data_IF_124072100769
#
_entry.id   IF_124072100769
#
_cell.length_a   1.000
_cell.length_b   1.000
_cell.length_c   1.000
_cell.angle_alpha   90.00
_cell.angle_beta   90.00
_cell.angle_gamma   90.00
#
_symmetry.space_group_name_H-M   'P 1'
#
loop_
_entity.id
_entity.type
_entity.pdbx_description
1 polymer ?
#
# COMPACT_ATOMS: atom_id res chain seq x y z
N UNK A 1 -5.88 24.46 18.22
CA UNK A 1 -5.55 24.75 16.79
C UNK A 1 -3.69 23.98 17.03
N UNK A 2 -3.78 23.23 17.47
CA UNK A 2 -2.44 22.24 17.45
C UNK A 2 -2.07 20.77 17.08
N UNK A 3 -3.58 20.47 16.63
CA UNK A 3 -3.53 19.26 16.03
C UNK A 3 -3.62 18.30 14.67
N UNK A 4 -3.55 19.64 14.05
CA UNK A 4 -4.09 19.83 12.54
C UNK A 4 -2.47 19.22 11.70
N UNK A 5 -1.22 19.78 12.27
CA UNK A 5 -0.12 19.63 11.79
C UNK A 5 0.51 18.70 12.11
N UNK A 6 0.09 17.16 12.95
CA UNK A 6 0.75 16.34 13.23
C UNK A 6 -0.17 15.18 12.05
N UNK A 7 -0.94 14.82 11.68
CA UNK A 7 -1.94 13.98 10.39
C UNK A 7 -0.86 14.12 9.24
N UNK A 8 -0.09 15.38 8.56
CA UNK A 8 0.50 15.10 7.17
C UNK A 8 1.71 14.89 7.61
N UNK A 9 2.07 14.48 8.97
CA UNK A 9 3.83 13.98 9.04
C UNK A 9 3.69 12.93 8.70
N UNK A 10 3.20 11.69 9.39
CA UNK A 10 2.87 10.14 9.26
C UNK A 10 2.92 9.68 8.08
N UNK A 11 1.68 10.27 7.03
CA UNK A 11 1.97 9.77 6.18
C UNK A 11 2.46 9.75 4.53
N UNK A 12 3.31 10.57 4.89
CA UNK A 12 5.08 11.25 4.38
C UNK A 12 6.06 10.08 4.98
N UNK A 13 6.03 9.52 6.36
CA UNK A 13 6.79 8.82 7.04
C UNK A 13 6.55 7.27 6.34
N UNK A 14 5.48 7.20 6.06
CA UNK A 14 5.64 5.25 5.92
C UNK A 14 5.80 5.21 4.74
N UNK A 15 6.02 5.71 3.47
CA UNK A 15 6.88 5.58 2.39
C UNK A 15 7.87 5.70 2.75
N UNK A 16 8.38 6.48 3.29
CA UNK A 16 10.15 6.67 3.43
C UNK A 16 9.92 5.17 4.48
N UNK A 17 9.44 5.05 5.12
CA UNK A 17 10.30 3.55 5.69
C UNK A 17 10.41 2.35 5.11
N UNK A 18 9.88 2.20 3.81
CA UNK A 18 9.80 1.08 3.37
C UNK A 18 10.95 1.07 2.99
N UNK A 19 11.86 2.06 2.92
CA UNK A 19 13.31 2.13 1.84
C UNK A 19 14.87 1.96 2.64
N UNK A 20 14.41 1.51 3.88
CA UNK A 20 15.65 1.17 5.03
C UNK A 20 15.92 0.16 5.32
N UNK A 21 15.47 -1.10 5.02
CA UNK A 21 16.07 -2.37 5.49
C UNK A 21 16.74 -3.79 4.02
N UNK A 22 16.79 -2.84 3.01
CA UNK A 22 17.56 -3.86 1.62
C UNK A 22 19.03 -3.38 1.70
N UNK A 23 19.62 -3.00 2.44
CA UNK A 23 20.99 -2.88 2.39
C UNK A 23 22.28 -4.30 3.13
N UNK A 24 21.96 -5.35 1.87
CA UNK A 24 22.98 -6.84 1.75
C UNK A 24 22.07 -7.48 1.16
N UNK A 25 22.19 -7.40 -0.26
CA UNK A 25 22.85 -8.26 -1.34
C UNK A 25 22.49 -7.91 -2.84
N UNK A 26 23.81 -8.33 -3.83
CA UNK A 26 23.97 -7.13 -5.38
C UNK A 26 23.33 -8.46 -6.04
N UNK A 27 22.11 -8.81 -5.58
CA UNK A 27 21.13 -8.96 -6.38
C UNK A 27 20.16 -8.08 -7.03
N UNK A 28 19.85 -7.64 -8.09
CA UNK A 28 19.15 -7.10 -9.10
C UNK A 28 17.91 -7.32 -8.66
N UNK A 29 17.44 -6.92 -7.55
CA UNK A 29 15.89 -7.42 -7.08
C UNK A 29 15.25 -6.86 -8.52
N UNK A 30 14.11 -8.19 -8.63
CA UNK A 30 13.02 -7.71 -9.89
C UNK A 30 11.91 -6.94 -9.03
N UNK A 31 11.03 -6.54 -9.81
CA UNK A 31 9.80 -5.90 -9.28
C UNK A 31 9.23 -6.13 -10.37
N UNK A 32 8.13 -7.25 -10.44
CA UNK A 32 7.27 -8.42 -11.01
C UNK A 32 6.25 -7.66 -11.63
N UNK A 33 6.10 -8.15 -13.41
CA UNK A 33 5.00 -7.29 -13.69
C UNK A 33 3.24 -7.85 -13.17
N UNK A 34 2.57 -6.71 -12.17
CA UNK A 34 1.28 -6.88 -12.16
C UNK A 34 -0.17 -7.93 -12.57
N UNK A 35 -0.85 -8.57 -12.30
CA UNK A 35 -1.66 -9.04 -12.82
C UNK A 35 -2.44 -7.79 -13.72
N UNK A 36 -2.97 -7.51 -14.96
CA UNK A 36 -3.16 -6.28 -15.75
C UNK A 36 -5.01 -6.03 -15.12
N UNK A 37 -5.54 -7.78 -14.85
CA UNK A 37 -7.23 -6.93 -13.72
C UNK A 37 -6.93 -6.20 -12.65
N UNK A 38 -5.80 -6.02 -12.25
CA UNK A 38 -6.11 -5.54 -10.67
C UNK A 38 -5.10 -4.41 -11.08
N UNK A 39 -4.38 -3.85 -12.22
CA UNK A 39 -3.44 -2.49 -12.48
C UNK A 39 -3.84 -1.41 -11.24
N UNK A 40 -4.83 -1.03 -11.94
CA UNK A 40 -5.38 0.13 -10.80
C UNK A 40 -5.38 0.06 -9.72
N UNK A 41 -5.10 -1.40 -8.73
CA UNK A 41 -4.81 -1.05 -7.19
C UNK A 41 -3.66 -0.99 -7.24
N UNK A 42 -2.63 -1.47 -7.82
CA UNK A 42 -1.29 -1.61 -7.54
C UNK A 42 -0.66 -0.04 -7.30
N UNK A 43 0.75 0.03 -6.30
CA UNK A 43 1.37 0.99 -6.24
C UNK A 43 0.40 2.41 -5.73
N UNK A 44 -1.27 2.12 -5.73
CA UNK A 44 -2.41 3.12 -4.99
C UNK A 44 -2.40 2.85 -3.23
N UNK A 45 -2.60 3.60 -3.10
CA UNK A 45 -2.98 3.46 -1.32
C UNK A 45 -4.67 3.62 -1.26
N UNK A 46 -4.94 2.67 -0.32
CA UNK A 46 -6.67 2.87 -0.09
C UNK A 46 -7.01 3.23 1.45
N UNK A 47 -8.06 3.79 1.61
CA UNK A 47 -7.93 4.49 3.31
C UNK A 47 -9.45 4.67 3.30
N UNK A 48 -10.09 4.60 4.57
CA UNK A 48 -10.90 4.56 5.13
C UNK A 48 -11.02 4.53 6.89
N UNK A 49 -12.61 5.26 7.12
CA UNK A 49 -12.62 4.73 8.57
C UNK A 49 -12.95 3.73 9.48
N UNK A 50 -11.98 2.79 10.00
CA UNK A 50 -11.75 1.97 10.99
C UNK A 50 -13.74 1.45 12.24
N UNK A 51 -14.19 0.44 12.29
CA UNK A 51 -15.16 0.22 13.30
C UNK A 51 -15.08 1.44 14.12
N UNK A 52 -13.66 1.60 14.75
CA UNK A 52 -13.62 2.15 16.28
C UNK A 52 -13.35 3.58 16.36
N UNK A 53 -13.29 4.04 14.50
CA UNK A 53 -13.02 5.69 14.16
C UNK A 53 -11.67 5.90 14.23
N UNK A 54 -10.80 5.18 14.06
CA UNK A 54 -9.32 5.07 13.33
C UNK A 54 -9.50 5.66 11.68
N UNK A 55 -8.60 5.41 11.55
CA UNK A 55 -8.13 5.36 9.93
C UNK A 55 -7.21 4.17 9.58
N UNK A 56 -7.97 3.29 8.63
CA UNK A 56 -7.72 2.47 8.17
C UNK A 56 -6.97 2.30 6.76
N UNK A 57 -5.44 2.08 6.44
CA UNK A 57 -4.74 2.06 5.29
C UNK A 57 -4.33 1.33 4.36
N UNK A 58 -4.25 0.61 3.28
CA UNK A 58 -3.82 -0.35 2.64
C UNK A 58 -3.21 0.09 2.13
N UNK A 59 -1.47 -0.67 1.03
CA UNK A 59 -1.07 -0.12 -0.19
C UNK A 59 -0.84 -1.48 -0.64
N UNK A 60 -1.59 -1.46 -1.68
CA UNK A 60 -1.10 -3.03 -2.72
C UNK A 60 0.10 -2.89 -3.35
N UNK A 61 1.20 -3.46 -3.26
CA UNK A 61 2.67 -2.99 -4.09
C UNK A 61 2.99 -4.17 -5.13
N UNK A 62 2.04 -5.47 -5.13
CA UNK A 62 2.53 -5.71 -6.55
C UNK A 62 0.71 -6.93 -6.11
N UNK A 63 0.26 -7.52 -7.46
CA UNK A 63 -0.58 -8.59 -7.67
C UNK A 63 -0.04 -9.87 -8.76
N UNK A 64 0.93 -11.01 -8.76
CA UNK A 64 1.63 -11.22 -9.72
C UNK A 64 1.10 -13.01 -8.98
N UNK A 65 0.36 -13.35 -10.44
CA UNK A 65 0.03 -14.98 -10.82
C UNK A 65 -0.90 -15.21 -9.07
N UNK A 66 -2.11 -14.20 -9.06
CA UNK A 66 -2.79 -14.21 -7.65
C UNK A 66 -2.33 -14.14 -6.64
N UNK A 67 -1.36 -13.60 -6.19
CA UNK A 67 -0.34 -13.62 -4.81
C UNK A 67 -0.29 -11.61 -5.25
N UNK A 68 -1.28 -11.16 -3.85
CA UNK A 68 -0.79 -10.00 -3.47
C UNK A 68 0.04 -9.63 -2.25
N UNK A 69 0.86 -8.46 -2.67
CA UNK A 69 1.95 -8.53 -1.24
C UNK A 69 1.65 -7.05 -1.06
N UNK A 70 1.63 -6.69 0.27
CA UNK A 70 0.67 -5.09 0.50
C UNK A 70 1.02 -4.84 1.56
N UNK A 71 1.05 -3.88 2.29
CA UNK A 71 1.04 -2.65 3.37
C UNK A 71 -0.46 -2.70 3.95
N UNK A 72 -0.06 -2.77 5.55
CA UNK A 72 -1.31 -2.75 6.30
C UNK A 72 -0.99 -1.41 7.51
N UNK A 73 -1.74 -0.34 7.47
CA UNK A 73 -1.52 0.71 8.73
C UNK A 73 -3.04 0.77 9.26
N UNK A 74 -3.55 0.94 10.60
CA UNK A 74 -4.42 1.13 11.03
C UNK A 74 -3.49 2.15 12.33
N UNK A 75 -4.88 4.06 12.15
CA UNK A 75 -3.90 4.84 13.19
C UNK A 75 -5.56 4.84 13.97
N UNK A 76 -5.78 4.81 15.39
CA UNK A 76 -6.23 4.96 15.87
C UNK A 76 -5.94 5.83 17.48
N UNK A 77 -6.41 6.77 17.81
CA UNK A 77 -5.91 7.96 19.12
C UNK A 77 -4.58 8.24 19.09
N UNK A 78 -3.45 7.15 19.99
CA UNK A 78 -2.14 7.23 20.35
C UNK A 78 -1.59 5.90 19.68
N UNK A 79 -2.30 5.36 19.06
CA UNK A 79 -2.08 3.77 18.27
C UNK A 79 -1.63 3.81 17.01
N UNK A 80 -0.42 2.79 16.35
CA UNK A 80 -0.20 3.09 14.82
C UNK A 80 0.16 1.81 14.84
N UNK A 81 -1.17 0.76 14.49
CA UNK A 81 -0.77 -0.42 14.15
C UNK A 81 -0.45 -0.94 12.57
N UNK A 82 1.10 -1.33 12.46
CA UNK A 82 1.50 -1.71 11.55
C UNK A 82 2.34 -2.89 11.20
N UNK A 83 1.97 -3.04 9.69
CA UNK A 83 2.60 -4.35 8.89
C UNK A 83 3.13 -4.18 7.61
N UNK A 84 4.60 -4.16 7.84
CA UNK A 84 5.10 -4.28 6.36
C UNK A 84 4.97 -4.92 4.96
N UNK A 85 5.06 -6.19 5.60
CA UNK A 85 4.80 -7.35 4.47
C UNK A 85 3.73 -8.11 4.49
N UNK A 86 3.05 -8.00 3.93
CA UNK A 86 1.45 -9.09 3.89
C UNK A 86 1.88 -9.67 2.65
N UNK A 87 1.63 -10.93 2.85
CA UNK A 87 1.00 -11.58 1.31
C UNK A 87 -0.43 -12.46 1.90
N UNK A 88 -1.43 -12.18 0.62
CA UNK A 88 -2.77 -13.05 0.78
C UNK A 88 -2.41 -13.67 -1.02
N UNK A 89 -3.73 -14.51 -1.02
CA UNK A 89 -3.76 -15.29 -2.11
C UNK A 89 -5.22 -14.44 -2.83
N UNK A 90 -5.67 -14.02 -4.13
CA UNK A 90 -6.53 -13.55 -4.63
C UNK A 90 -6.82 -14.06 -5.63
N UNK A 91 -8.21 -14.52 -5.99
CA UNK A 91 -8.99 -15.22 -6.60
C UNK A 91 -10.44 -14.43 -6.80
N UNK A 92 -10.53 -14.05 -8.31
CA UNK A 92 -12.35 -13.58 -8.52
C UNK A 92 -12.17 -12.06 -7.62
N UNK A 93 -11.36 -11.56 -7.29
CA UNK A 93 -11.67 -10.02 -6.53
C UNK A 93 -11.08 -10.29 -4.91
N UNK A 94 -11.21 -11.19 -4.43
CA UNK A 94 -10.89 -11.68 -3.34
C UNK A 94 -9.87 -11.82 -2.99
N UNK A 95 -9.49 -11.77 -1.47
CA UNK A 95 -8.15 -12.43 -1.19
C UNK A 95 -8.58 -12.23 0.65
N UNK A 96 -8.44 -13.60 0.79
CA UNK A 96 -8.01 -14.02 2.52
C UNK A 96 -7.05 -13.67 3.16
N UNK A 97 -6.68 -12.85 4.29
CA UNK A 97 -5.87 -12.39 4.80
C UNK A 97 -5.50 -12.39 6.56
N UNK A 98 -4.50 -13.14 6.48
CA UNK A 98 -3.99 -13.08 8.43
C UNK A 98 -2.38 -12.04 8.05
N UNK A 99 -2.88 -11.12 9.02
CA UNK A 99 -1.67 -9.98 9.43
C UNK A 99 -1.30 -10.11 10.73
N UNK A 100 -0.05 -10.18 11.38
CA UNK A 100 0.33 -9.69 12.99
C UNK A 100 1.61 -8.27 12.24
N UNK A 101 1.38 -7.68 13.42
CA UNK A 101 1.88 -6.60 13.26
C UNK A 101 2.83 -6.11 14.53
N UNK A 102 3.09 -5.04 15.07
CA UNK A 102 3.36 -4.34 16.03
C UNK A 102 2.92 -2.89 16.06
N UNK A 103 2.26 -1.84 17.30
CA UNK A 103 2.21 -0.76 17.67
C UNK A 103 3.85 0.32 17.28
N UNK A 104 3.38 1.50 16.27
CA UNK A 104 4.63 1.75 16.17
C UNK A 104 4.96 2.94 17.33
N UNK A 105 4.01 3.55 17.98
CA UNK A 105 3.84 4.43 19.44
C UNK A 105 4.15 3.35 20.58
N UNK A 106 3.75 2.10 20.46
CA UNK A 106 3.83 1.74 21.73
C UNK A 106 4.70 0.38 21.73
N UNK A 107 5.98 0.75 21.81
CA UNK A 107 6.86 -0.66 21.67
C UNK A 107 6.35 -1.81 23.13
N UNK A 108 6.82 -3.03 22.01
CA UNK A 108 5.92 -3.84 22.87
C UNK A 108 4.41 -4.64 22.61
N UNK A 109 3.26 -3.31 22.04
CA UNK A 109 2.43 -3.91 21.61
C UNK A 109 2.33 -4.48 20.24
N UNK A 110 1.66 -5.88 20.31
CA UNK A 110 1.56 -6.46 18.81
C UNK A 110 -0.24 -6.63 18.84
N UNK A 111 -0.32 -6.84 17.62
CA UNK A 111 -1.58 -7.07 16.65
C UNK A 111 -1.65 -8.57 16.01
N UNK A 112 -2.76 -9.11 15.91
CA UNK A 112 -3.47 -9.67 14.83
C UNK A 112 -4.43 -9.83 14.67
N UNK A 113 -4.60 -9.86 12.75
CA UNK A 113 -6.17 -9.62 12.60
C UNK A 113 -6.20 -10.88 11.38
N UNK A 114 -7.48 -11.44 11.35
CA UNK A 114 -7.74 -12.05 10.16
C UNK A 114 -9.41 -11.74 9.33
N UNK A 115 -9.49 -11.70 8.01
CA UNK A 115 -10.27 -11.16 7.28
C UNK A 115 -10.35 -11.62 5.66
N UNK A 116 -10.78 -10.99 5.06
CA UNK A 116 -11.25 -10.57 3.66
C UNK A 116 -11.00 -9.37 3.25
N UNK A 117 -10.23 -9.24 1.93
CA UNK A 117 -10.54 -7.94 1.05
C UNK A 117 -11.20 -8.79 -0.19
N UNK A 118 -12.60 -7.52 -0.20
CA UNK A 118 -12.62 -7.83 -2.13
C UNK A 118 -12.38 -6.26 -2.72
N UNK A 119 -11.78 -6.66 -3.88
CA UNK A 119 -11.12 -6.23 -4.34
C UNK A 119 -12.02 -5.54 -5.77
N UNK A 120 -13.17 -4.27 -5.78
CA UNK A 120 -13.91 -4.43 -6.70
C UNK A 120 -14.43 -2.97 -6.80
N UNK A 121 -15.03 -2.36 -8.16
CA UNK A 121 -14.69 -1.30 -8.91
C UNK A 121 -13.97 -0.07 -8.34
N UNK A 122 -12.38 -0.16 -7.98
CA UNK A 122 -11.56 0.68 -7.93
C UNK A 122 -11.68 0.94 -6.29
N UNK A 123 -12.91 -0.03 -5.80
CA UNK A 123 -12.36 0.21 -4.02
C UNK A 123 -11.99 -1.23 -3.12
N UNK A 124 -11.79 -0.94 -1.73
CA UNK A 124 -11.05 -2.54 -1.31
C UNK A 124 -12.08 -2.42 -0.37
N UNK A 125 -13.01 -3.64 -0.21
CA UNK A 125 -14.02 -3.28 1.52
C UNK A 125 -13.07 -4.49 1.68
N UNK A 126 -12.39 -4.05 3.42
CA UNK A 126 -11.85 -5.05 4.15
C UNK A 126 -12.65 -5.17 5.29
N UNK A 127 -12.61 -6.52 5.47
CA UNK A 127 -13.22 -7.09 6.57
C UNK A 127 -13.06 -7.76 7.56
N UNK A 128 -13.78 -7.46 8.87
CA UNK A 128 -12.49 -7.81 10.17
C UNK A 128 -13.47 -9.14 10.37
N UNK A 129 -12.63 -10.50 10.32
CA UNK A 129 -13.54 -11.35 11.16
C UNK A 129 -12.50 -12.09 12.87
N UNK A 130 -11.82 -11.91 12.83
CA UNK A 130 -10.85 -12.25 13.75
C UNK A 130 -10.30 -11.16 14.60
N UNK A 131 -9.65 -10.99 15.59
CA UNK A 131 -8.68 -10.22 15.95
C UNK A 131 -8.10 -10.30 17.51
N UNK A 132 -7.14 -9.81 17.63
CA UNK A 132 -6.24 -9.43 19.00
C UNK A 132 -5.15 -8.29 18.85
N UNK A 133 -5.13 -7.88 20.43
CA UNK A 133 -4.30 -6.77 20.45
C UNK A 133 -3.58 -7.46 21.71
N UNK A 134 -1.87 -7.32 21.86
CA UNK A 134 -1.33 -7.74 22.86
C UNK A 134 -0.45 -7.14 23.14
N UNK A 135 -0.11 -6.62 24.64
CA UNK A 135 0.82 -6.12 25.34
C UNK A 135 2.06 -6.86 25.98
N UNK A 136 2.83 -6.30 26.44
CA UNK A 136 4.35 -6.97 26.84
C UNK A 136 3.50 -7.52 27.93
N UNK A 137 2.49 -7.05 29.09
CA UNK A 137 2.01 -8.14 29.90
C UNK A 137 1.22 -8.85 29.63
N UNK A 138 1.24 -9.01 28.87
CA UNK A 138 0.43 -10.48 27.78
C UNK A 138 -1.27 -10.22 28.04
N UNK A 139 -1.84 -8.81 28.58
CA UNK A 139 -2.93 -7.99 29.14
C UNK A 139 -3.19 -7.32 27.61
N UNK A 140 -4.08 -8.00 26.31
CA UNK A 140 -4.27 -7.15 25.60
C UNK A 140 -5.93 -7.78 25.66
N UNK A 141 -7.19 -7.13 24.29
CA UNK A 141 -8.02 -7.56 24.29
C UNK A 141 -8.04 -8.68 23.07
N UNK A 142 -8.41 -9.85 23.20
CA UNK A 142 -8.65 -10.73 22.38
C UNK A 142 -9.78 -11.05 21.87
N UNK A 143 -10.32 -10.71 20.55
CA UNK A 143 -11.50 -11.22 20.42
C UNK A 143 -11.29 -12.09 19.20
N UNK A 144 -11.70 -13.41 19.73
CA UNK A 144 -11.76 -14.54 18.53
C UNK A 144 -13.01 -14.27 17.27
N UNK A 145 -14.02 -13.34 18.02
CA UNK A 145 -14.93 -13.07 16.77
C UNK A 145 -15.12 -11.39 16.94
N UNK A 146 -14.11 -10.52 16.48
CA UNK A 146 -14.30 -9.08 16.55
C UNK A 146 -15.43 -8.96 15.33
N UNK A 147 -16.07 -9.60 14.36
CA UNK A 147 -17.29 -9.44 13.84
C UNK A 147 -18.49 -9.47 14.15
N UNK A 148 -18.55 -10.37 15.51
CA UNK A 148 -19.38 -10.32 16.61
C UNK A 148 -19.68 -9.27 17.36
N UNK A 149 -18.44 -9.33 18.02
CA UNK A 149 -18.81 -8.01 19.02
C UNK A 149 -18.54 -6.82 18.53
N UNK A 150 -17.90 -6.27 16.94
CA UNK A 150 -18.91 -5.41 16.51
C UNK A 150 -20.65 -5.38 15.84
N UNK A 151 -20.83 -6.08 15.58
CA UNK A 151 -22.16 -6.44 15.10
C UNK A 151 -23.14 -6.24 16.46
N UNK A 152 -22.56 -6.98 17.68
CA UNK A 152 -23.44 -6.54 18.77
C UNK A 152 -23.70 -5.08 19.42
N UNK A 153 -22.30 -4.43 19.17
CA UNK A 153 -22.20 -2.79 19.17
C UNK A 153 -22.69 -2.12 18.56
N UNK A 154 -23.25 -2.71 17.42
CA UNK A 154 -24.02 -2.18 16.12
C UNK A 154 -22.99 -1.47 15.21
N UNK A 155 -21.96 -1.81 15.14
CA UNK A 155 -20.89 -1.59 14.35
C UNK A 155 -21.15 -2.76 13.36
N UNK A 156 -20.69 -1.85 11.70
CA UNK A 156 -19.97 -2.88 10.61
C UNK A 156 -18.32 -3.16 10.80
N UNK A 157 -18.65 -4.50 10.69
CA UNK A 157 -16.86 -5.33 10.38
C UNK A 157 -16.48 -4.92 9.44
N UNK A 158 -16.91 -4.55 7.79
CA UNK A 158 -16.72 -4.24 6.84
C UNK A 158 -16.29 -2.65 6.66
N UNK A 159 -15.18 -2.57 6.15
CA UNK A 159 -14.58 -0.69 6.25
C UNK A 159 -14.71 -0.73 4.63
N UNK A 160 -15.10 0.05 3.51
CA UNK A 160 -14.92 0.52 2.19
C UNK A 160 -13.97 1.35 2.49
N UNK A 161 -12.69 0.64 1.72
CA UNK A 161 -11.76 1.50 1.42
C UNK A 161 -11.75 2.76 -0.18
N UNK A 162 -11.13 3.64 0.32
CA UNK A 162 -11.01 4.49 -1.00
C UNK A 162 -10.15 4.49 -1.47
N UNK A 163 -10.02 4.63 -2.86
CA UNK A 163 -8.30 5.00 -3.04
C UNK A 163 -8.22 6.68 -3.04
N UNK A 164 -7.01 6.53 -1.73
CA UNK A 164 -6.28 7.63 -1.48
C UNK A 164 -6.59 8.98 -2.80
N UNK A 165 -6.99 10.05 -2.99
CA UNK A 165 -6.13 11.39 -3.49
C UNK A 165 -5.25 11.76 -2.82
N UNK A 166 -3.78 10.99 -3.61
CA UNK A 166 -2.25 11.33 -2.93
C UNK A 166 -2.04 12.76 -3.45
N UNK A 167 -2.75 13.51 -2.53
CA UNK A 167 -2.79 15.10 -2.84
C UNK A 167 -0.84 15.18 -2.64
N UNK A 168 -0.45 14.39 -2.12
CA UNK A 168 1.49 14.76 -2.26
C UNK A 168 1.68 14.38 -3.68
N UNK A 169 1.10 13.91 -4.35
CA UNK A 169 1.89 13.97 -5.87
C UNK A 169 1.42 14.84 -7.03
N UNK A 170 1.68 15.17 -8.08
CA UNK A 170 1.79 15.76 -9.32
C UNK A 170 2.17 14.64 -10.20
N UNK A 171 1.52 15.32 -11.64
CA UNK A 171 1.17 14.87 -12.63
C UNK A 171 2.80 15.54 -13.64
N UNK A 172 3.83 14.86 -13.99
CA UNK A 172 4.98 14.68 -14.58
C UNK A 172 5.15 14.55 -16.26
N UNK A 173 5.12 15.74 -17.21
CA UNK A 173 5.27 14.82 -18.87
C UNK A 173 6.46 14.86 -18.96
N UNK A 174 6.86 13.56 -19.43
CA UNK A 174 8.27 13.12 -20.12
C UNK A 174 8.27 13.87 -20.80
N UNK A 175 9.45 14.65 -21.21
CA UNK A 175 10.58 15.10 -21.83
C UNK A 175 11.20 14.27 -22.88
N UNK A 176 11.57 14.72 -23.52
CA UNK A 176 12.99 14.45 -25.00
C UNK A 176 13.77 14.44 -24.04
N UNK A 177 14.41 12.89 -24.16
CA UNK A 177 15.98 12.99 -23.32
C UNK A 177 15.97 12.67 -21.90
N UNK A 178 14.37 12.66 -21.15
CA UNK A 178 14.40 12.36 -19.87
C UNK A 178 14.20 10.42 -19.37
N UNK A 179 15.08 9.99 -18.55
CA UNK A 179 15.09 9.02 -17.96
C UNK A 179 14.24 8.55 -16.53
N UNK A 180 13.98 7.65 -16.51
CA UNK A 180 13.45 6.91 -15.13
C UNK A 180 14.39 7.75 -13.59
N UNK A 181 15.27 7.49 -13.99
CA UNK A 181 16.48 7.56 -13.51
C UNK A 181 16.37 9.34 -12.79
N UNK A 182 16.75 9.89 -13.90
CA UNK A 182 16.68 11.30 -13.86
C UNK A 182 15.49 11.87 -13.36
N UNK A 183 14.72 11.74 -13.52
CA UNK A 183 13.39 12.18 -13.03
C UNK A 183 13.01 11.97 -11.44
N UNK A 184 13.11 10.45 -11.24
CA UNK A 184 13.37 10.22 -9.63
C UNK A 184 14.28 10.73 -8.54
N UNK A 185 15.68 11.06 -9.51
CA UNK A 185 16.52 12.20 -8.70
C UNK A 185 16.06 13.46 -8.86
N UNK A 186 15.46 13.82 -9.73
CA UNK A 186 14.98 15.29 -9.42
C UNK A 186 14.04 15.41 -9.09
N UNK A 187 12.81 14.56 -8.19
CA UNK A 187 11.93 14.58 -7.16
C UNK A 187 12.44 13.83 -5.88
N UNK A 188 13.88 13.71 -6.17
CA UNK A 188 14.05 13.00 -4.60
C UNK A 188 13.64 11.79 -4.04
N UNK A 189 13.26 10.79 -5.50
CA UNK A 189 13.19 9.68 -4.88
C UNK A 189 13.93 8.58 -5.74
N UNK A 190 13.52 7.10 -4.97
CA UNK A 190 14.14 6.48 -5.66
C UNK A 190 13.77 6.05 -7.45
N UNK A 191 14.43 5.28 -8.15
CA UNK A 191 13.73 4.79 -9.34
C UNK A 191 12.86 3.39 -9.17
N UNK A 192 12.98 3.15 -8.38
CA UNK A 192 12.18 1.40 -7.91
C UNK A 192 10.89 2.17 -7.40
N UNK A 193 10.85 3.13 -6.61
CA UNK A 193 9.86 4.21 -6.13
C UNK A 193 8.71 4.82 -7.19
N UNK A 194 9.42 5.70 -8.03
CA UNK A 194 9.10 6.42 -9.19
C UNK A 194 8.40 5.15 -10.19
N UNK A 195 9.24 4.05 -10.59
CA UNK A 195 8.46 3.23 -11.01
C UNK A 195 7.23 2.42 -10.54
N UNK A 196 6.97 2.00 -8.95
CA UNK A 196 6.29 1.15 -8.84
C UNK A 196 4.81 2.39 -8.66
N UNK A 197 4.78 3.57 -8.35
CA UNK A 197 4.22 4.37 -8.57
C UNK A 197 3.31 4.68 -9.96
N UNK A 198 4.29 4.66 -11.14
CA UNK A 198 3.51 4.59 -12.60
C UNK A 198 3.15 3.31 -12.92
N UNK A 199 3.88 2.08 -12.39
CA UNK A 199 3.83 0.89 -13.33
C UNK A 199 2.84 0.82 -14.22
N UNK A 200 1.99 0.91 -14.28
CA UNK A 200 0.65 1.04 -14.98
C UNK A 200 0.73 1.62 -16.01
N UNK A 201 1.26 3.03 -16.49
CA UNK A 201 1.27 3.66 -17.65
C UNK A 201 2.37 3.18 -18.20
N UNK A 202 3.81 3.26 -17.22
CA UNK A 202 5.43 2.28 -18.03
C UNK A 202 4.74 1.10 -18.46
N UNK A 203 4.03 0.30 -18.10
CA UNK A 203 4.02 -0.98 -18.73
C UNK A 203 2.77 -0.66 -20.24
N UNK A 204 1.84 0.00 -19.62
CA UNK A 204 1.03 0.23 -21.19
C UNK A 204 2.05 0.59 -21.95
N UNK A 205 2.36 1.62 -21.69
CA UNK A 205 3.02 2.87 -23.09
C UNK A 205 4.39 1.96 -23.47
N UNK A 206 4.92 1.13 -22.70
CA UNK A 206 6.10 0.18 -23.34
C UNK A 206 5.82 -0.69 -24.60
N UNK A 207 4.69 -1.35 -24.06
CA UNK A 207 3.71 -2.26 -24.57
C UNK A 207 3.22 -2.06 -25.78
N UNK A 208 2.31 -1.16 -25.98
CA UNK A 208 1.62 -0.13 -27.09
C UNK A 208 3.05 0.10 -28.35
N UNK A 209 4.65 0.30 -27.51
CA UNK A 209 5.64 0.46 -28.63
C UNK A 209 6.25 -1.13 -28.51
N UNK A 210 5.61 -2.04 -28.85
CA UNK A 210 5.71 -3.70 -28.98
C UNK A 210 7.33 -3.89 -27.77
N UNK A 211 7.54 -3.47 -26.94
CA UNK A 211 8.15 -3.59 -25.70
C UNK A 211 7.87 -5.21 -24.60
N UNK A 212 8.21 -6.20 -24.55
CA UNK A 212 7.63 -7.04 -23.42
C UNK A 212 8.89 -7.81 -22.54
N UNK A 213 8.67 -7.62 -21.19
CA UNK A 213 9.81 -7.94 -19.93
C UNK A 213 8.67 -8.64 -18.73
N UNK A 214 9.38 -8.93 -17.81
CA UNK A 214 8.63 -9.63 -16.65
C UNK A 214 9.02 -8.77 -15.82
N UNK A 215 9.68 -7.69 -15.75
CA UNK A 215 10.18 -6.26 -14.62
C UNK A 215 9.76 -4.98 -14.79
N UNK A 216 9.86 -4.73 -13.61
CA UNK A 216 8.89 -3.28 -14.00
C UNK A 216 10.28 -2.27 -14.90
N UNK A 217 11.25 -2.72 -13.44
CA UNK A 217 12.30 -1.32 -13.61
C UNK A 217 12.84 -1.65 -15.21
N UNK A 218 13.36 -3.33 -15.88
CA UNK A 218 13.02 -2.97 -17.64
C UNK A 218 12.09 -2.28 -18.44
N UNK A 219 10.81 -1.95 -18.18
CA UNK A 219 10.03 -1.32 -18.85
C UNK A 219 10.01 0.44 -18.48
N UNK A 220 10.64 0.49 -17.43
CA UNK A 220 11.04 1.84 -16.91
C UNK A 220 12.22 2.49 -17.53
N UNK A 221 12.81 1.43 -18.42
CA UNK A 221 13.55 2.15 -19.44
C UNK A 221 13.41 2.65 -20.83
N UNK A 222 12.39 2.25 -20.74
CA UNK A 222 11.83 3.21 -22.26
C UNK A 222 10.66 3.78 -21.59
N UNK A 223 10.80 4.88 -21.22
CA UNK A 223 9.83 6.25 -21.32
C UNK A 223 9.76 6.64 -22.68
N UNK A 224 8.32 7.33 -22.83
CA UNK A 224 8.15 8.06 -24.43
C UNK A 224 7.91 9.49 -24.10
N UNK A 225 8.33 10.29 -24.49
CA UNK A 225 8.01 12.10 -24.44
C UNK A 225 6.53 12.18 -24.42
N UNK A 226 5.88 12.80 -23.64
CA UNK A 226 4.59 13.17 -23.95
C UNK A 226 3.84 12.07 -22.11
N UNK A 227 4.40 11.07 -22.19
CA UNK A 227 3.97 10.32 -21.02
C UNK A 227 3.49 10.99 -20.05
N UNK A 228 2.66 10.89 -18.77
CA UNK A 228 2.38 11.61 -17.62
C UNK A 228 2.68 10.61 -16.74
N UNK A 229 3.42 11.10 -15.60
CA UNK A 229 3.80 10.21 -14.83
C UNK A 229 3.58 10.80 -13.19
N UNK A 230 3.39 10.53 -12.76
CA UNK A 230 3.12 10.52 -11.02
C UNK A 230 4.86 10.74 -10.07
N UNK A 231 4.70 12.16 -9.69
CA UNK A 231 5.59 12.28 -9.11
C UNK A 231 5.74 13.07 -7.98
N UNK A 232 6.11 13.17 -6.70
CA UNK A 232 6.23 13.51 -4.95
C UNK A 232 5.87 15.75 -5.97
N UNK A 233 5.02 15.99 -5.17
CA UNK A 233 4.95 17.50 -5.46
C UNK A 233 6.06 17.85 -4.53
N UNK A 234 6.97 19.14 -4.53
CA UNK A 234 7.96 19.77 -4.26
C UNK A 234 7.83 20.39 -3.23
#
# INVERSE_FOLDING_TARGET
MKKIVFLFTVCVAVISALLLTACGSSGKEKLPVSDTEYADYVGAQFSGQDPWGGNLAITIRSIVNGKMDWTFTDTFDDHTLYQEQSAASIQDGIAEYSIEGKDLENDGVSFSYQGSMELKDGQITFSFITGAVMTKSGEGGSSARIAEALKDSGLSNEVVLQKAADESLMTYIVQAGDSIHSIAKEFGISTKELAIINQTVIIETAKAHNHEFDDVIEYAKYLFPGEELLVPKK
#
